data_IF_146997958539
#
_entry.id   IF_146997958539
#
_cell.length_a   1.000
_cell.length_b   1.000
_cell.length_c   1.000
_cell.angle_alpha   90.00
_cell.angle_beta   90.00
_cell.angle_gamma   90.00
#
_symmetry.space_group_name_H-M   'P 1'
#
loop_
_entity.id
_entity.type
_entity.pdbx_description
1 polymer ?
#
# COMPACT_ATOMS: atom_id res chain seq x y z
N UNK A 1 -32.24 -32.63 -25.16
CA UNK A 1 -32.86 -33.34 -23.93
C UNK A 1 -32.07 -32.47 -22.88
N UNK A 2 -32.32 -31.17 -22.19
CA UNK A 2 -31.42 -30.22 -21.94
C UNK A 2 -31.39 -30.41 -20.32
N UNK A 3 -30.09 -30.60 -19.91
CA UNK A 3 -29.58 -30.88 -19.02
C UNK A 3 -29.81 -29.14 -18.05
N UNK A 4 -31.03 -29.25 -17.10
CA UNK A 4 -30.96 -27.64 -16.38
C UNK A 4 -29.78 -28.41 -15.10
N UNK A 5 -28.73 -27.24 -15.26
CA UNK A 5 -28.40 -26.85 -14.13
C UNK A 5 -28.98 -26.15 -13.09
N UNK A 6 -29.15 -26.52 -11.73
CA UNK A 6 -30.10 -25.58 -10.65
C UNK A 6 -29.30 -24.74 -9.87
N UNK A 7 -29.31 -23.62 -10.39
CA UNK A 7 -28.40 -22.87 -9.02
C UNK A 7 -29.45 -22.44 -8.11
N UNK A 8 -28.64 -22.75 -7.12
CA UNK A 8 -29.29 -22.55 -5.87
C UNK A 8 -28.78 -21.27 -5.08
N UNK A 9 -29.55 -20.09 -5.25
CA UNK A 9 -29.65 -18.75 -4.41
C UNK A 9 -29.97 -19.09 -3.35
N UNK A 10 -29.08 -19.22 -2.63
CA UNK A 10 -29.00 -19.43 -0.95
C UNK A 10 -28.61 -17.76 -0.16
N UNK A 11 -29.76 -16.60 -0.25
CA UNK A 11 -29.40 -15.67 0.67
C UNK A 11 -29.66 -15.94 1.72
N UNK A 12 -28.31 -15.91 2.58
CA UNK A 12 -27.85 -15.85 4.01
C UNK A 12 -28.54 -14.26 4.24
N UNK A 13 -29.68 -13.59 4.74
CA UNK A 13 -29.49 -12.64 5.30
C UNK A 13 -29.12 -12.61 6.98
N UNK A 14 -28.01 -12.56 7.31
CA UNK A 14 -27.79 -12.48 8.74
C UNK A 14 -28.04 -11.54 9.08
N UNK A 15 -29.12 -11.17 9.99
CA UNK A 15 -29.49 -10.05 10.72
C UNK A 15 -29.41 -10.62 12.12
N UNK A 16 -28.21 -10.85 13.03
CA UNK A 16 -27.92 -10.58 14.14
C UNK A 16 -28.12 -9.18 15.32
N UNK A 17 -29.48 -9.35 15.65
CA UNK A 17 -29.91 -7.86 16.96
C UNK A 17 -30.11 -9.18 17.72
N UNK A 18 -28.69 -8.67 18.46
CA UNK A 18 -29.20 -9.64 20.14
C UNK A 18 -29.30 -7.97 21.56
N UNK A 19 -30.27 -8.06 21.29
CA UNK A 19 -30.83 -7.28 22.31
C UNK A 19 -30.55 -7.97 23.72
N UNK A 20 -29.76 -7.64 24.46
CA UNK A 20 -29.71 -7.77 25.80
C UNK A 20 -31.01 -7.09 27.04
N UNK A 21 -31.49 -8.21 27.03
CA UNK A 21 -32.71 -7.42 28.55
C UNK A 21 -31.90 -7.29 29.72
N UNK A 22 -31.68 -6.09 29.98
CA UNK A 22 -31.40 -5.72 31.68
C UNK A 22 -32.40 -5.23 32.08
N UNK A 23 -32.67 -5.93 33.66
CA UNK A 23 -34.03 -5.42 34.30
C UNK A 23 -33.22 -4.35 35.33
N UNK A 24 -33.88 -3.18 34.65
CA UNK A 24 -33.75 -2.29 35.53
C UNK A 24 -35.02 -2.71 36.65
N UNK A 25 -34.66 -3.08 38.23
CA UNK A 25 -35.68 -2.53 39.11
C UNK A 25 -35.43 -1.27 39.06
N UNK A 26 -36.98 -0.46 38.80
CA UNK A 26 -37.28 0.81 39.35
C UNK A 26 -37.60 1.09 40.36
N UNK A 27 -36.60 1.79 41.55
CA UNK A 27 -36.77 2.62 42.89
C UNK A 27 -37.06 4.17 42.20
N UNK A 28 -38.49 3.96 42.51
CA UNK A 28 -38.78 5.77 42.26
C UNK A 28 -37.88 6.42 43.90
N UNK A 29 -37.79 7.33 43.91
CA UNK A 29 -37.57 8.39 45.37
C UNK A 29 -37.18 9.96 44.74
N UNK A 30 -38.47 10.29 43.93
CA UNK A 30 -38.63 11.81 44.30
C UNK A 30 -38.24 12.71 44.89
N UNK A 31 -37.19 13.85 45.17
CA UNK A 31 -36.99 14.56 45.81
C UNK A 31 -37.07 15.81 45.13
N UNK A 32 -37.90 17.18 45.40
CA UNK A 32 -37.98 18.24 44.45
C UNK A 32 -37.45 19.09 45.47
N UNK A 33 -36.81 20.35 44.63
CA UNK A 33 -36.76 21.73 45.06
C UNK A 33 -35.20 22.04 45.04
N UNK A 34 -34.45 22.97 44.56
CA UNK A 34 -34.96 23.94 44.33
C UNK A 34 -33.85 25.07 43.33
N UNK A 35 -34.14 25.83 42.32
CA UNK A 35 -34.63 27.39 42.49
C UNK A 35 -33.35 28.06 42.31
N UNK A 36 -33.08 28.65 41.21
CA UNK A 36 -32.02 29.67 40.93
C UNK A 36 -33.06 30.11 39.72
N UNK A 37 -33.82 31.28 39.66
CA UNK A 37 -33.82 32.29 38.80
C UNK A 37 -33.06 33.48 38.72
N UNK A 38 -32.57 33.75 37.25
CA UNK A 38 -31.37 34.70 36.97
C UNK A 38 -31.43 35.01 35.51
N UNK A 39 -32.60 35.78 34.64
CA UNK A 39 -32.30 36.73 33.99
C UNK A 39 -31.87 36.35 32.85
N UNK A 40 -33.48 36.14 31.79
CA UNK A 40 -33.98 36.68 30.37
C UNK A 40 -33.97 38.18 30.16
N UNK A 41 -32.52 38.68 29.16
CA UNK A 41 -32.70 39.22 28.96
C UNK A 41 -32.46 39.26 26.90
N UNK A 42 -33.24 39.63 26.75
CA UNK A 42 -33.14 40.14 24.77
C UNK A 42 -31.91 39.84 24.25
N UNK A 43 -31.95 39.26 23.04
CA UNK A 43 -30.89 39.14 22.27
C UNK A 43 -31.21 37.62 21.59
N UNK A 44 -32.55 37.96 20.89
CA UNK A 44 -32.97 36.56 20.07
C UNK A 44 -32.50 36.63 18.53
N UNK A 45 -31.34 36.80 18.17
CA UNK A 45 -30.46 37.03 16.72
C UNK A 45 -29.43 36.09 16.45
N UNK A 46 -28.99 35.40 17.80
CA UNK A 46 -27.70 34.45 17.59
C UNK A 46 -27.07 33.09 17.17
N UNK A 47 -28.25 32.46 16.99
CA UNK A 47 -28.60 31.05 17.28
C UNK A 47 -28.84 30.53 15.96
N UNK A 48 -29.29 31.14 14.77
CA UNK A 48 -29.53 30.71 13.39
C UNK A 48 -28.22 31.13 12.38
N UNK A 49 -26.95 31.59 12.85
CA UNK A 49 -25.81 31.63 11.88
C UNK A 49 -25.02 30.90 12.12
N UNK A 50 -25.15 30.15 12.89
CA UNK A 50 -23.88 28.67 12.91
C UNK A 50 -23.91 27.48 12.09
N UNK A 51 -24.74 27.16 11.17
CA UNK A 51 -24.59 26.23 9.67
C UNK A 51 -24.97 26.74 8.73
N UNK A 52 -24.47 27.97 8.25
CA UNK A 52 -24.24 28.18 7.13
C UNK A 52 -22.94 28.48 6.60
N UNK A 53 -21.59 28.22 7.27
CA UNK A 53 -20.11 28.31 6.57
C UNK A 53 -20.04 27.25 5.54
N UNK A 54 -20.56 27.48 4.23
CA UNK A 54 -19.81 27.02 3.49
C UNK A 54 -18.47 26.61 3.43
N UNK A 55 -18.15 25.39 4.16
CA UNK A 55 -16.42 24.94 4.26
C UNK A 55 -15.90 24.20 2.97
N UNK A 56 -16.13 24.54 2.22
CA UNK A 56 -15.29 24.13 0.81
C UNK A 56 -13.69 24.60 1.38
N UNK A 57 -12.86 23.19 1.44
CA UNK A 57 -11.77 23.06 1.42
C UNK A 57 -11.06 24.00 0.81
N UNK A 58 -9.77 25.24 1.39
CA UNK A 58 -9.14 25.65 -0.22
C UNK A 58 -8.42 24.44 -0.81
N UNK A 59 -8.57 24.76 -2.18
CA UNK A 59 -8.41 24.39 -3.36
C UNK A 59 -6.62 24.19 -3.20
N UNK A 60 -6.52 22.46 -3.37
CA UNK A 60 -5.17 21.85 -2.75
C UNK A 60 -4.03 22.47 -3.75
N UNK A 61 -2.99 23.69 -2.90
CA UNK A 61 -1.63 24.34 -3.90
C UNK A 61 -1.36 23.31 -5.16
N UNK A 62 -1.17 24.33 -6.17
CA UNK A 62 -0.87 23.32 -7.06
C UNK A 62 0.67 22.52 -7.46
N UNK A 63 0.77 21.38 -7.65
CA UNK A 63 2.07 21.04 -7.22
C UNK A 63 3.43 22.10 -7.81
N UNK A 64 4.68 21.90 -6.98
CA UNK A 64 5.77 22.57 -7.41
C UNK A 64 5.74 22.60 -8.77
N UNK A 65 6.59 23.47 -9.54
CA UNK A 65 6.69 23.53 -10.83
C UNK A 65 8.35 22.58 -10.71
N UNK A 66 8.50 22.02 -11.89
CA UNK A 66 9.03 20.85 -12.05
C UNK A 66 10.63 22.03 -11.80
N UNK A 67 11.86 21.04 -11.88
CA UNK A 67 12.95 21.82 -12.40
C UNK A 67 13.15 21.86 -13.96
N UNK A 68 14.34 22.43 -14.61
CA UNK A 68 14.42 22.91 -15.89
C UNK A 68 15.24 21.39 -15.89
N UNK A 69 14.27 20.84 -17.47
CA UNK A 69 14.48 19.84 -18.40
C UNK A 69 15.97 19.34 -18.51
N UNK A 70 16.97 18.57 -18.26
CA UNK A 70 18.61 18.18 -18.91
C UNK A 70 18.15 17.69 -20.04
N UNK A 71 19.45 17.97 -20.55
CA UNK A 71 19.94 18.10 -22.63
C UNK A 71 20.23 16.72 -22.17
N UNK A 72 20.53 16.38 -23.77
CA UNK A 72 20.78 14.76 -24.34
C UNK A 72 22.17 14.49 -24.35
N UNK A 73 23.08 15.76 -24.48
CA UNK A 73 24.32 15.70 -24.97
C UNK A 73 25.16 16.17 -23.43
N UNK A 74 24.80 17.44 -23.21
CA UNK A 74 25.53 17.80 -22.22
C UNK A 74 25.51 17.07 -20.49
N UNK A 75 23.92 17.09 -19.99
CA UNK A 75 23.63 16.31 -19.47
C UNK A 75 23.58 14.62 -19.23
N UNK A 76 23.19 14.40 -20.01
CA UNK A 76 23.11 12.86 -19.97
C UNK A 76 24.47 12.30 -21.07
N UNK A 77 24.78 12.75 -21.45
CA UNK A 77 26.01 12.21 -22.32
C UNK A 77 25.67 11.54 -23.20
N UNK A 78 24.32 11.72 -23.85
CA UNK A 78 24.05 11.28 -24.80
C UNK A 78 23.92 11.33 -26.16
N UNK A 79 23.81 10.37 -27.21
CA UNK A 79 23.64 11.10 -28.77
C UNK A 79 22.14 11.70 -29.08
N UNK A 80 21.92 12.74 -29.65
CA UNK A 80 20.73 13.30 -29.86
C UNK A 80 20.31 14.16 -29.43
N UNK A 81 18.98 14.51 -29.83
CA UNK A 81 17.86 15.18 -28.69
C UNK A 81 16.86 15.01 -28.22
N UNK A 82 16.40 15.53 -27.30
CA UNK A 82 15.10 14.90 -26.66
C UNK A 82 13.95 15.38 -27.14
N UNK A 83 14.18 16.18 -27.77
CA UNK A 83 13.01 16.75 -29.37
C UNK A 83 12.76 15.30 -30.80
N UNK A 84 13.80 14.57 -30.96
CA UNK A 84 13.97 13.69 -31.98
C UNK A 84 13.86 12.18 -31.07
N UNK A 85 15.51 11.82 -31.04
CA UNK A 85 15.87 10.30 -29.95
C UNK A 85 17.15 10.85 -29.84
N UNK A 86 16.73 10.75 -27.89
CA UNK A 86 17.99 10.90 -27.32
C UNK A 86 18.59 9.48 -26.89
N UNK A 87 19.86 8.93 -27.05
CA UNK A 87 20.24 7.68 -26.69
C UNK A 87 21.20 7.82 -26.03
N UNK A 88 21.42 7.13 -24.30
CA UNK A 88 21.70 7.42 -23.54
C UNK A 88 22.94 5.97 -23.41
N UNK A 89 24.19 6.45 -23.95
CA UNK A 89 25.36 5.51 -24.26
C UNK A 89 26.27 4.89 -23.12
N UNK A 90 26.33 6.24 -21.86
CA UNK A 90 27.29 5.91 -20.80
C UNK A 90 26.20 5.68 -19.56
N UNK A 91 26.92 5.04 -18.74
CA UNK A 91 26.34 5.30 -17.53
C UNK A 91 26.64 6.44 -16.51
N UNK A 92 25.63 7.05 -15.89
CA UNK A 92 25.58 8.23 -15.00
C UNK A 92 25.29 7.85 -13.27
N UNK A 93 26.11 9.35 -12.78
CA UNK A 93 25.84 8.69 -11.74
C UNK A 93 25.66 10.51 -10.64
N UNK A 94 24.51 10.65 -10.66
CA UNK A 94 23.41 11.92 -10.53
C UNK A 94 23.47 12.03 -8.95
N UNK A 95 23.80 13.17 -8.96
CA UNK A 95 24.01 13.92 -7.25
C UNK A 95 22.75 14.26 -7.04
N UNK A 96 21.76 14.65 -7.73
CA UNK A 96 20.19 15.26 -7.56
C UNK A 96 19.56 15.07 -8.27
N UNK A 97 18.20 15.27 -8.09
CA UNK A 97 16.49 15.05 -8.79
C UNK A 97 16.99 15.50 -10.21
N UNK A 98 16.29 14.73 -11.04
CA UNK A 98 16.74 15.27 -12.74
C UNK A 98 15.55 14.97 -12.96
N UNK A 99 14.90 15.91 -13.93
CA UNK A 99 13.32 15.65 -14.56
C UNK A 99 13.86 15.98 -16.35
N UNK A 100 13.77 15.19 -17.24
CA UNK A 100 13.74 14.85 -18.71
C UNK A 100 12.71 14.75 -19.40
N UNK A 101 12.76 15.99 -20.10
CA UNK A 101 11.20 16.19 -20.86
C UNK A 101 11.83 16.53 -22.58
N UNK A 102 10.67 16.02 -23.97
CA UNK A 102 11.03 15.78 -24.77
C UNK A 102 10.26 15.52 -25.69
N UNK A 103 9.68 15.94 -26.71
CA UNK A 103 8.69 15.76 -28.08
C UNK A 103 9.12 14.43 -28.58
N UNK A 104 10.71 13.90 -28.71
CA UNK A 104 11.17 12.51 -29.28
C UNK A 104 11.05 11.35 -28.19
N UNK A 105 11.89 10.35 -28.77
CA UNK A 105 12.19 9.32 -27.98
C UNK A 105 13.22 9.20 -26.90
N UNK A 106 13.35 8.69 -25.98
CA UNK A 106 14.54 8.27 -24.90
C UNK A 106 15.13 7.06 -24.83
N UNK A 107 16.29 6.65 -25.45
CA UNK A 107 16.28 5.67 -24.94
C UNK A 107 17.95 4.95 -24.19
N UNK A 108 17.27 4.26 -23.12
CA UNK A 108 19.03 3.79 -22.29
C UNK A 108 19.41 2.68 -22.99
N UNK A 109 20.64 2.49 -23.77
CA UNK A 109 21.27 1.33 -24.16
C UNK A 109 21.57 0.40 -23.57
N UNK A 110 22.07 -1.07 -23.93
CA UNK A 110 22.29 -2.11 -23.01
C UNK A 110 23.30 -1.80 -22.12
N UNK A 111 23.58 -2.57 -21.00
CA UNK A 111 24.37 -2.50 -20.10
C UNK A 111 24.64 -0.39 -19.23
N UNK A 112 23.69 -0.08 -19.54
CA UNK A 112 23.93 1.47 -19.34
C UNK A 112 23.45 1.44 -17.75
N UNK A 113 23.90 1.99 -16.54
CA UNK A 113 23.89 2.34 -15.65
C UNK A 113 23.28 3.96 -15.20
N UNK A 114 21.93 4.15 -14.45
CA UNK A 114 21.66 5.51 -13.86
C UNK A 114 21.54 5.49 -12.57
N UNK A 115 22.33 5.93 -11.94
CA UNK A 115 22.44 5.85 -10.68
C UNK A 115 22.41 7.57 -9.60
N UNK A 116 20.79 7.33 -8.86
CA UNK A 116 21.52 8.38 -7.73
C UNK A 116 20.78 8.02 -6.78
N UNK A 117 21.88 7.20 -6.07
CA UNK A 117 21.77 6.22 -4.82
C UNK A 117 22.50 7.28 -3.61
N UNK A 118 23.29 8.51 -3.67
CA UNK A 118 23.52 9.57 -2.84
C UNK A 118 22.87 9.88 -1.84
N UNK A 119 21.88 10.16 -2.22
CA UNK A 119 20.70 11.12 -2.06
C UNK A 119 19.04 9.82 -1.60
N UNK A 120 18.77 9.72 -0.51
CA UNK A 120 17.38 9.32 -0.48
C UNK A 120 16.44 10.22 -0.93
N UNK A 121 15.17 9.34 -1.76
CA UNK A 121 14.38 10.27 -2.53
C UNK A 121 14.74 10.78 -3.73
N UNK A 122 15.91 10.66 -3.78
CA UNK A 122 16.29 11.06 -5.59
C UNK A 122 15.29 10.53 -6.61
N UNK A 123 14.91 11.84 -7.09
CA UNK A 123 14.03 11.48 -8.16
C UNK A 123 14.59 11.64 -9.77
N UNK A 124 14.17 10.83 -10.34
CA UNK A 124 14.29 10.59 -11.85
C UNK A 124 12.87 10.57 -12.66
N UNK A 125 12.53 11.64 -13.04
CA UNK A 125 11.44 12.12 -14.07
C UNK A 125 11.74 12.34 -15.35
N UNK A 126 11.28 11.05 -16.25
CA UNK A 126 11.44 11.61 -17.86
C UNK A 126 9.71 11.65 -18.25
N UNK A 127 9.75 12.63 -19.26
CA UNK A 127 8.50 12.53 -20.16
C UNK A 127 8.68 13.12 -21.15
N UNK A 128 8.31 11.58 -21.96
CA UNK A 128 8.46 12.20 -23.45
C UNK A 128 7.56 11.57 -24.63
N UNK A 129 7.18 12.13 -25.36
CA UNK A 129 5.98 12.10 -26.36
C UNK A 129 6.03 11.10 -27.21
N UNK A 130 7.42 10.13 -27.08
CA UNK A 130 7.49 9.14 -28.11
C UNK A 130 7.43 8.05 -27.25
N UNK A 131 8.52 7.40 -27.69
CA UNK A 131 9.19 5.66 -27.29
C UNK A 131 10.04 5.92 -25.87
N UNK A 132 9.93 5.29 -25.06
CA UNK A 132 10.92 4.86 -23.71
C UNK A 132 11.28 3.56 -23.88
N UNK A 133 12.67 3.46 -23.69
CA UNK A 133 13.25 2.17 -23.81
C UNK A 133 14.05 1.84 -22.69
N UNK A 134 14.83 1.00 -21.87
CA UNK A 134 15.51 0.25 -21.13
C UNK A 134 15.82 -1.07 -21.40
N UNK A 135 16.91 -0.71 -22.18
CA UNK A 135 17.87 -1.73 -22.76
C UNK A 135 18.29 -2.99 -22.11
N UNK A 136 18.96 -4.15 -22.50
CA UNK A 136 18.96 -5.38 -21.73
C UNK A 136 20.20 -5.03 -20.87
N UNK A 137 20.18 -5.82 -19.39
CA UNK A 137 20.59 -5.25 -18.34
C UNK A 137 21.01 -4.41 -17.97
N UNK A 138 20.31 -3.00 -18.60
CA UNK A 138 20.75 -1.74 -18.15
C UNK A 138 20.00 -1.46 -16.91
N UNK A 139 20.53 -0.51 -16.49
CA UNK A 139 19.87 -0.56 -14.91
C UNK A 139 19.69 1.08 -14.38
N UNK A 140 18.50 1.16 -13.62
CA UNK A 140 18.41 2.92 -13.20
C UNK A 140 18.27 2.33 -11.49
N UNK A 141 19.04 3.21 -10.95
CA UNK A 141 18.91 3.07 -9.21
C UNK A 141 18.57 4.47 -8.63
N UNK A 142 17.14 4.56 -8.13
CA UNK A 142 16.58 5.98 -7.79
C UNK A 142 15.64 5.93 -6.30
N UNK A 143 15.78 6.62 -5.94
CA UNK A 143 14.74 6.83 -4.56
C UNK A 143 13.14 6.49 -5.67
N UNK A 144 12.99 7.78 -6.32
CA UNK A 144 11.71 7.54 -6.68
C UNK A 144 11.95 7.24 -8.73
N UNK A 145 10.90 6.98 -9.78
CA UNK A 145 11.17 6.73 -10.76
C UNK A 145 9.73 7.57 -11.55
N UNK A 146 9.82 8.21 -12.32
CA UNK A 146 8.20 8.68 -13.09
C UNK A 146 8.55 8.60 -14.13
N UNK A 147 7.75 7.93 -15.42
CA UNK A 147 7.55 7.65 -16.19
C UNK A 147 6.70 8.25 -17.41
N UNK A 148 6.68 9.36 -18.07
CA UNK A 148 5.63 9.00 -19.20
C UNK A 148 5.74 9.10 -20.63
N UNK A 149 5.21 8.22 -21.42
CA UNK A 149 5.69 7.93 -22.65
C UNK A 149 4.22 7.42 -23.09
N UNK A 150 4.80 7.39 -24.41
CA UNK A 150 3.87 6.69 -25.64
C UNK A 150 3.40 5.16 -25.88
N UNK A 151 5.12 4.62 -25.72
CA UNK A 151 5.30 3.06 -25.23
C UNK A 151 6.66 3.43 -24.45
N UNK A 152 6.46 1.51 -23.84
CA UNK A 152 7.89 1.57 -23.36
C UNK A 152 8.04 -0.12 -23.14
N UNK A 153 9.39 0.37 -23.26
CA UNK A 153 9.91 -1.57 -23.13
C UNK A 153 11.02 -1.76 -22.22
N UNK A 154 10.84 -2.38 -21.60
CA UNK A 154 11.71 -2.82 -20.40
C UNK A 154 12.62 -4.01 -21.13
N UNK A 155 13.50 -4.35 -21.84
CA UNK A 155 14.65 -5.49 -22.14
C UNK A 155 14.73 -6.15 -20.55
N UNK A 156 14.93 -7.76 -21.21
CA UNK A 156 15.52 -8.87 -20.43
C UNK A 156 17.02 -8.34 -19.63
N UNK A 157 16.53 -8.90 -18.31
CA UNK A 157 17.40 -8.23 -17.21
C UNK A 157 17.90 -6.91 -16.98
N UNK A 158 16.84 -5.64 -17.09
CA UNK A 158 16.85 -4.21 -17.54
C UNK A 158 16.15 -4.35 -15.60
N UNK A 159 16.63 -3.77 -15.21
CA UNK A 159 16.24 -3.30 -13.91
C UNK A 159 15.55 -1.42 -13.67
N UNK A 160 14.73 -1.38 -13.20
CA UNK A 160 14.36 -0.41 -12.36
C UNK A 160 14.49 -0.70 -10.47
N UNK A 161 15.11 -0.13 -10.12
CA UNK A 161 15.05 -0.58 -8.44
C UNK A 161 15.31 0.73 -7.92
N UNK A 162 14.70 0.59 -6.57
CA UNK A 162 14.43 1.75 -5.80
C UNK A 162 14.10 1.25 -4.74
N UNK A 163 14.66 0.03 -4.12
CA UNK A 163 15.07 -0.79 -3.13
C UNK A 163 15.78 -0.37 -1.72
N UNK A 164 14.87 0.30 -0.94
CA UNK A 164 15.80 0.90 0.40
C UNK A 164 16.15 2.42 0.09
N UNK A 165 15.73 3.14 -0.98
CA UNK A 165 16.35 4.33 -1.52
C UNK A 165 15.29 5.39 -0.95
N UNK A 166 14.16 5.09 -0.52
CA UNK A 166 13.14 6.11 -0.01
C UNK A 166 13.45 7.89 0.57
N UNK A 167 12.62 8.34 0.00
CA UNK A 167 12.61 9.57 1.04
C UNK A 167 11.96 9.75 2.12
N UNK A 168 11.50 10.67 2.93
CA UNK A 168 10.75 10.59 3.93
C UNK A 168 9.30 10.52 3.77
N UNK A 169 8.42 9.47 4.53
CA UNK A 169 7.38 9.01 4.24
C UNK A 169 6.48 10.18 4.15
N UNK A 170 4.93 10.52 4.25
CA UNK A 170 4.30 11.73 4.37
C UNK A 170 4.37 11.21 5.78
N UNK A 171 4.04 13.11 5.79
CA UNK A 171 3.82 13.88 7.37
C UNK A 171 3.49 13.04 8.19
N UNK A 172 3.04 12.82 9.87
CA UNK A 172 2.37 12.51 10.45
C UNK A 172 1.83 11.00 10.26
N UNK A 173 2.81 10.01 9.52
CA UNK A 173 2.69 8.74 9.39
C UNK A 173 3.12 8.04 10.80
N UNK A 174 3.03 7.02 11.30
CA UNK A 174 2.90 6.09 12.13
C UNK A 174 3.92 4.80 11.43
N UNK A 175 4.13 4.71 10.27
CA UNK A 175 4.99 3.85 9.69
C UNK A 175 5.93 3.66 9.89
N UNK A 176 6.88 4.50 10.75
CA UNK A 176 8.23 4.35 11.36
C UNK A 176 8.27 4.12 12.85
N UNK A 177 8.60 2.50 13.16
CA UNK A 177 8.76 2.43 14.19
C UNK A 177 8.88 3.49 14.98
N UNK A 178 8.30 3.46 16.55
CA UNK A 178 9.04 4.43 17.69
C UNK A 178 9.69 3.34 18.88
N UNK A 179 11.15 3.77 19.31
CA UNK A 179 11.24 2.82 20.10
C UNK A 179 13.15 1.99 19.90
N UNK A 180 13.44 1.47 20.40
CA UNK A 180 14.35 0.42 20.42
C UNK A 180 14.89 -0.83 20.26
N UNK A 181 12.98 -1.38 19.92
CA UNK A 181 12.67 -2.77 19.77
C UNK A 181 13.07 -3.81 18.12
N UNK A 182 14.18 -2.53 17.48
CA UNK A 182 14.28 -3.20 16.37
C UNK A 182 12.97 -3.61 15.46
N UNK A 183 11.77 -2.83 15.69
CA UNK A 183 10.69 -3.14 14.80
C UNK A 183 10.57 -2.76 13.26
N UNK A 184 10.03 -3.45 12.30
CA UNK A 184 10.04 -3.43 10.61
C UNK A 184 9.22 -2.37 10.83
N UNK A 185 9.45 -1.48 9.38
CA UNK A 185 8.81 -0.16 9.13
C UNK A 185 7.50 -0.64 8.11
N UNK A 186 6.71 0.37 8.51
CA UNK A 186 5.09 -0.29 7.91
C UNK A 186 4.50 0.72 6.68
N UNK A 187 4.47 0.18 5.54
CA UNK A 187 3.26 0.67 4.27
C UNK A 187 2.81 0.04 3.61
N UNK A 188 1.70 -0.13 2.89
CA UNK A 188 0.72 -1.32 2.60
C UNK A 188 0.48 -2.37 4.03
N UNK A 189 1.32 -3.21 4.16
CA UNK A 189 1.03 -3.95 5.57
C UNK A 189 1.49 -3.12 6.53
N UNK A 190 1.89 -3.77 7.71
CA UNK A 190 2.14 -3.56 9.06
C UNK A 190 3.07 -4.07 9.07
N UNK A 191 4.23 -3.13 9.95
CA UNK A 191 6.14 -4.14 9.75
C UNK A 191 5.58 -4.98 11.08
N UNK A 192 6.92 -5.72 11.19
CA UNK A 192 6.60 -6.66 12.34
C UNK A 192 7.06 -6.07 13.94
N UNK A 193 7.20 -6.70 14.67
CA UNK A 193 7.42 -6.59 16.11
C UNK A 193 7.85 -7.66 16.92
N UNK A 194 8.51 -8.05 17.22
CA UNK A 194 8.66 -9.47 18.36
C UNK A 194 8.36 -8.92 19.90
N UNK A 195 7.42 -9.87 20.22
CA UNK A 195 6.91 -9.40 21.49
C UNK A 195 7.96 -9.53 22.69
N UNK A 196 8.06 -8.79 23.74
CA UNK A 196 9.11 -8.69 24.26
C UNK A 196 8.39 -8.50 25.97
N UNK A 197 7.36 -8.51 26.30
CA UNK A 197 6.25 -8.64 27.31
C UNK A 197 5.25 -9.13 26.88
N UNK A 198 5.65 -10.55 27.89
CA UNK A 198 4.02 -12.12 27.77
C UNK A 198 3.18 -11.26 28.22
N UNK A 199 2.35 -10.02 28.88
CA UNK A 199 1.52 -9.82 29.08
C UNK A 199 0.85 -9.11 28.18
N UNK A 200 1.32 -9.05 27.13
CA UNK A 200 1.00 -8.33 25.83
C UNK A 200 0.39 -9.41 24.95
N UNK A 201 -0.79 -9.59 23.70
CA UNK A 201 -1.00 -10.73 22.58
C UNK A 201 -0.02 -10.10 21.68
N UNK A 202 0.03 -10.93 20.82
CA UNK A 202 0.96 -10.55 19.49
C UNK A 202 0.00 -10.03 18.39
N UNK A 203 -1.65 -9.80 18.63
CA UNK A 203 -2.09 -9.49 17.87
C UNK A 203 -2.47 -7.65 18.32
N UNK A 204 -1.52 -7.19 19.88
CA UNK A 204 -1.69 -5.85 20.31
C UNK A 204 -0.04 -5.56 19.54
N UNK A 205 0.79 -6.49 19.33
CA UNK A 205 2.14 -5.73 19.09
C UNK A 205 2.45 -5.54 17.82
N UNK A 206 2.70 -4.81 17.15
CA UNK A 206 3.35 -4.05 15.72
C UNK A 206 4.09 -3.14 15.54
N UNK A 207 5.15 -3.09 14.47
CA UNK A 207 6.16 -2.01 14.31
C UNK A 207 5.67 -1.04 13.60
N UNK A 208 5.57 -0.97 12.13
CA UNK A 208 4.80 0.78 11.36
C UNK A 208 3.80 0.41 10.98
N UNK A 209 2.75 1.10 11.16
CA UNK A 209 1.83 1.47 10.63
C UNK A 209 1.33 1.21 9.15
N UNK A 210 0.77 0.62 8.23
CA UNK A 210 0.20 0.48 6.89
C UNK A 210 -0.38 2.11 6.91
N UNK A 211 -0.39 2.78 6.16
CA UNK A 211 -0.68 3.96 5.72
C UNK A 211 -1.12 4.19 4.03
N UNK A 212 -2.20 5.69 3.94
CA UNK A 212 -2.03 5.89 2.48
C UNK A 212 -3.17 4.60 1.56
N UNK A 213 -4.37 4.59 2.30
CA UNK A 213 -5.40 3.22 1.74
C UNK A 213 -5.98 4.42 0.62
N UNK A 214 -6.29 5.71 1.20
CA UNK A 214 -7.57 6.14 0.49
C UNK A 214 -6.63 6.85 -0.97
N UNK A 215 -5.75 6.08 -1.34
CA UNK A 215 -4.57 6.16 -2.85
C UNK A 215 -4.53 4.58 -3.12
N UNK A 216 -5.22 3.70 -2.60
CA UNK A 216 -4.85 2.34 -3.04
C UNK A 216 -4.97 2.40 -4.71
N UNK A 217 -5.84 3.30 -5.41
CA UNK A 217 -5.81 2.96 -6.55
C UNK A 217 -4.64 3.20 -7.51
N UNK A 218 -3.85 4.70 -7.14
CA UNK A 218 -2.70 5.45 -7.35
C UNK A 218 -1.62 5.52 -6.11
N UNK A 219 -1.32 4.28 -5.89
CA UNK A 219 -0.21 4.10 -4.94
C UNK A 219 1.20 5.08 -5.32
N UNK A 220 0.98 6.19 -4.02
CA UNK A 220 2.28 7.05 -4.76
C UNK A 220 3.31 7.93 -3.48
N UNK A 221 3.42 6.60 -2.68
CA UNK A 221 4.14 6.68 -1.37
C UNK A 221 5.46 6.40 -0.88
N UNK A 222 6.28 7.07 0.08
CA UNK A 222 7.78 5.69 0.30
C UNK A 222 7.13 4.97 1.42
N UNK A 223 7.90 3.78 1.46
CA UNK A 223 7.88 2.81 2.55
C UNK A 223 8.71 3.68 3.51
N UNK A 224 8.43 3.75 4.98
CA UNK A 224 8.94 3.81 6.44
C UNK A 224 9.78 2.95 6.27
N UNK A 225 11.47 3.15 7.06
CA UNK A 225 12.21 2.84 7.48
C UNK A 225 11.76 1.75 8.31
N UNK A 226 12.82 0.86 8.68
CA UNK A 226 12.67 -0.11 10.13
C UNK A 226 13.41 0.64 11.38
N UNK A 227 12.78 -0.18 12.65
CA UNK A 227 13.48 0.56 13.65
C UNK A 227 14.92 -0.10 13.76
N UNK A 228 15.98 0.87 14.61
CA UNK A 228 17.07 0.17 15.17
C UNK A 228 16.95 -0.54 17.03
N UNK A 229 17.66 -0.98 17.50
CA UNK A 229 17.98 -1.01 18.70
C UNK A 229 19.09 -0.51 19.54
N UNK A 230 19.49 0.53 18.85
CA UNK A 230 20.16 1.42 19.58
C UNK A 230 20.20 2.64 19.45
N UNK A 231 20.57 3.79 20.79
CA UNK A 231 20.37 4.91 20.99
C UNK A 231 20.99 5.92 19.60
N UNK A 232 22.52 5.37 19.35
CA UNK A 232 23.78 6.18 18.91
C UNK A 232 24.28 5.95 17.28
N UNK A 233 23.35 4.37 16.88
CA UNK A 233 23.57 4.26 15.51
C UNK A 233 22.34 3.55 15.24
N UNK A 234 21.69 3.50 13.78
CA UNK A 234 20.39 3.43 13.24
C UNK A 234 20.72 2.27 12.56
N UNK A 235 20.24 1.24 12.55
CA UNK A 235 20.27 -0.07 12.20
C UNK A 235 19.22 -0.21 11.38
N UNK A 236 18.23 0.34 11.00
CA UNK A 236 16.97 0.24 10.29
C UNK A 236 17.15 -0.01 9.25
N UNK A 237 16.96 -1.22 8.34
CA UNK A 237 16.80 -0.50 6.69
C UNK A 237 15.71 -0.01 6.06
N UNK A 238 16.21 0.98 4.84
CA UNK A 238 15.42 1.85 4.45
C UNK A 238 14.28 1.56 4.05
N UNK A 239 13.26 2.48 3.47
CA UNK A 239 11.80 2.04 2.96
C UNK A 239 12.12 1.92 1.48
N UNK A 240 11.16 0.98 0.88
CA UNK A 240 11.06 1.53 -0.40
C UNK A 240 10.68 2.51 -1.09
N UNK A 241 11.45 3.01 -2.08
CA UNK A 241 11.14 3.80 -2.94
C UNK A 241 9.51 4.07 -4.13
N UNK A 242 9.75 4.67 -4.78
CA UNK A 242 7.93 5.28 -5.94
C UNK A 242 8.42 4.77 -7.32
N UNK A 243 7.91 4.21 -7.92
CA UNK A 243 7.71 3.88 -9.35
C UNK A 243 6.11 4.35 -9.85
N UNK A 244 6.67 5.11 -11.06
CA UNK A 244 4.79 5.45 -11.65
C UNK A 244 5.28 5.23 -13.10
N UNK A 245 4.38 4.47 -13.85
CA UNK A 245 4.81 4.49 -15.07
C UNK A 245 3.40 4.85 -15.86
N UNK A 246 3.29 5.88 -16.68
CA UNK A 246 1.99 6.45 -17.05
C UNK A 246 2.32 6.23 -19.08
N UNK A 247 2.02 4.90 -19.40
CA UNK A 247 2.37 5.20 -20.78
C UNK A 247 1.01 4.76 -21.81
N UNK A 248 0.88 5.61 -22.79
CA UNK A 248 -0.33 5.87 -23.53
C UNK A 248 -0.77 4.46 -24.11
N UNK A 249 -0.18 3.88 -24.55
CA UNK A 249 -0.69 2.68 -25.31
C UNK A 249 -0.39 1.09 -24.61
N UNK A 250 1.10 1.19 -25.45
CA UNK A 250 1.65 -0.53 -24.82
C UNK A 250 3.02 -0.50 -24.19
N UNK A 251 3.31 -1.10 -23.61
CA UNK A 251 3.83 -1.49 -22.02
C UNK A 251 4.61 -3.10 -22.52
N UNK A 252 5.79 -3.26 -23.16
CA UNK A 252 6.97 -4.38 -23.18
C UNK A 252 7.50 -4.62 -21.59
N UNK A 253 7.53 -5.64 -20.46
CA UNK A 253 7.72 -6.13 -19.52
C UNK A 253 8.69 -6.83 -19.39
N UNK A 254 9.44 -7.12 -19.83
CA UNK A 254 10.62 -8.45 -19.49
C UNK A 254 12.16 -8.02 -18.21
N UNK A 255 11.71 -6.77 -17.88
CA UNK A 255 13.03 -6.45 -17.07
C UNK A 255 12.03 -6.81 -15.70
N UNK A 256 13.00 -5.72 -14.93
CA UNK A 256 12.16 -5.99 -13.38
C UNK A 256 11.78 -4.49 -12.78
N UNK A 257 10.94 -4.05 -11.84
CA UNK A 257 10.79 -3.11 -11.30
C UNK A 257 10.31 -3.63 -9.89
N UNK A 258 11.30 -2.70 -8.96
CA UNK A 258 11.86 -2.84 -7.24
C UNK A 258 11.60 -2.24 -6.72
N UNK A 259 10.41 -1.85 -5.85
CA UNK A 259 10.10 -0.92 -4.44
C UNK A 259 9.68 -1.77 -3.28
N UNK A 260 11.19 -2.74 -3.54
CA UNK A 260 11.32 -3.06 -2.29
C UNK A 260 11.93 -2.07 -0.77
N UNK A 261 11.47 -2.74 0.56
CA UNK A 261 12.53 -2.40 1.89
C UNK A 261 13.53 -2.77 1.35
N UNK A 262 14.47 -2.10 2.11
CA UNK A 262 15.95 -2.92 2.60
C UNK A 262 16.10 -2.92 3.77
N UNK A 263 17.13 -4.00 3.06
CA UNK A 263 16.65 -5.39 4.86
C UNK A 263 17.94 -4.61 6.10
N UNK A 264 17.47 -4.72 7.39
CA UNK A 264 17.96 -4.29 8.76
C UNK A 264 18.92 -5.29 9.15
N UNK A 265 18.92 -5.79 10.22
CA UNK A 265 19.93 -6.60 10.76
C UNK A 265 19.31 -7.18 11.77
N UNK A 266 19.97 -8.06 12.53
CA UNK A 266 19.95 -8.60 14.04
C UNK A 266 19.70 -7.27 15.33
N UNK A 267 20.30 -6.36 14.51
CA UNK A 267 20.07 -5.10 15.23
C UNK A 267 18.82 -3.77 14.91
N UNK A 268 18.24 -3.87 13.84
CA UNK A 268 17.31 -3.08 13.04
C UNK A 268 16.47 -3.68 12.03
N UNK A 269 15.37 -3.52 12.26
CA UNK A 269 13.85 -4.11 11.50
C UNK A 269 14.21 -3.66 9.92
N UNK A 270 13.32 -4.47 9.60
CA UNK A 270 13.23 -4.16 7.90
C UNK A 270 12.88 -3.07 7.52
N UNK A 271 13.08 -1.95 6.29
CA UNK A 271 11.99 -1.35 5.87
C UNK A 271 10.93 -2.07 4.93
N UNK A 272 9.87 -0.60 4.91
CA UNK A 272 8.83 -1.37 4.28
C UNK A 272 8.90 -1.24 3.17
N UNK A 273 7.77 -2.11 2.16
CA UNK A 273 8.19 -1.97 0.55
C UNK A 273 7.81 -0.41 0.42
N UNK A 274 7.41 -0.32 -1.02
CA UNK A 274 7.20 1.23 -1.76
C UNK A 274 6.30 1.16 -2.32
N UNK A 275 5.62 2.00 -3.65
CA UNK A 275 4.93 2.08 -4.21
C UNK A 275 5.14 2.04 -5.67
N UNK A 276 4.60 1.17 -6.43
CA UNK A 276 4.42 0.99 -7.67
C UNK A 276 3.18 1.26 -8.04
N UNK A 277 3.00 2.47 -9.48
CA UNK A 277 1.63 2.55 -10.17
C UNK A 277 2.30 2.51 -11.82
N UNK A 278 1.18 1.31 -12.36
CA UNK A 278 1.39 1.12 -14.04
C UNK A 278 0.03 1.51 -14.22
N UNK A 279 -0.12 2.32 -15.26
CA UNK A 279 -1.02 2.75 -16.10
C UNK A 279 -0.77 2.54 -17.71
N UNK A 280 -1.22 1.92 -18.80
CA UNK A 280 -1.47 1.35 -19.64
C UNK A 280 -2.55 1.01 -20.18
N UNK A 281 -2.41 0.94 -21.50
CA UNK A 281 -3.86 0.23 -22.77
C UNK A 281 -3.42 -1.20 -22.56
N UNK A 282 -1.89 -1.55 -23.04
CA UNK A 282 -1.63 -2.74 -22.83
C UNK A 282 -0.62 -3.28 -22.50
N UNK A 283 -0.48 -4.29 -22.19
CA UNK A 283 0.77 -4.71 -21.22
C UNK A 283 1.26 -6.27 -21.11
N UNK A 284 2.62 -6.40 -21.90
CA UNK A 284 3.13 -7.65 -22.39
C UNK A 284 4.33 -8.35 -21.78
N UNK A 285 5.17 -9.37 -21.25
CA UNK A 285 6.03 -9.77 -21.12
C UNK A 285 5.94 -10.49 -19.48
N UNK A 286 7.24 -11.39 -19.18
CA UNK A 286 6.81 -12.14 -18.66
C UNK A 286 7.98 -11.64 -17.02
N UNK A 287 7.87 -10.17 -17.11
CA UNK A 287 9.24 -9.76 -16.23
C UNK A 287 8.49 -10.19 -14.55
N UNK A 288 9.29 -9.43 -13.88
CA UNK A 288 9.32 -8.78 -12.24
C UNK A 288 9.17 -7.84 -11.60
N UNK A 289 7.84 -7.38 -10.85
CA UNK A 289 7.20 -6.31 -10.67
C UNK A 289 6.92 -6.47 -8.40
N UNK A 290 7.65 -5.59 -7.65
CA UNK A 290 7.53 -6.15 -6.39
C UNK A 290 8.27 -4.91 -5.80
N UNK A 291 7.31 -4.97 -4.64
CA UNK A 291 6.96 -3.93 -3.63
C UNK A 291 7.05 -4.87 -2.39
N UNK A 292 7.96 -5.52 -2.12
CA UNK A 292 7.63 -6.56 -0.64
C UNK A 292 8.31 -5.72 0.57
N UNK A 293 8.47 -6.10 1.89
CA UNK A 293 8.95 -5.68 2.90
C UNK A 293 10.41 -6.40 3.15
N UNK A 294 11.12 -5.54 3.41
CA UNK A 294 13.30 -6.09 3.51
C UNK A 294 12.80 -6.84 5.08
N UNK A 295 14.10 -7.54 5.12
CA UNK A 295 14.00 -8.38 6.51
C UNK A 295 14.55 -8.18 7.53
N UNK A 296 14.69 -8.03 8.69
CA UNK A 296 15.40 -7.65 9.40
C UNK A 296 14.60 -8.22 11.56
N UNK A 297 15.37 -7.79 11.94
CA UNK A 297 14.99 -8.24 13.20
C UNK A 297 13.32 -8.11 13.22
N UNK A 298 12.87 -6.90 13.21
CA UNK A 298 11.06 -7.41 13.16
C UNK A 298 11.41 -7.33 11.32
N UNK A 299 11.01 -8.06 10.50
CA UNK A 299 10.77 -7.40 8.95
C UNK A 299 9.51 -6.63 8.98
N UNK A 300 9.66 -5.88 7.94
CA UNK A 300 8.83 -4.56 7.20
C UNK A 300 7.71 -5.00 6.35
N UNK A 301 6.81 -4.68 6.38
CA UNK A 301 5.24 -4.42 5.97
C UNK A 301 5.70 -4.34 4.32
N UNK A 302 5.13 -5.27 3.53
CA UNK A 302 4.66 -5.21 2.15
C UNK A 302 3.95 -4.42 1.46
N UNK A 303 4.64 -3.52 0.63
CA UNK A 303 4.22 -2.03 0.03
C UNK A 303 3.08 -2.17 -1.05
N UNK A 304 2.44 -1.23 -1.76
CA UNK A 304 1.39 -1.15 -2.46
C UNK A 304 1.71 -1.05 -4.05
N UNK A 305 0.97 -1.98 -5.04
CA UNK A 305 1.28 -2.14 -6.33
C UNK A 305 -0.26 -1.67 -6.81
N UNK A 306 -0.38 -1.18 -8.05
CA UNK A 306 -1.45 -0.44 -8.67
C UNK A 306 -1.06 -0.62 -10.13
N UNK A 307 -2.05 -1.73 -10.78
CA UNK A 307 -2.43 -1.93 -12.34
C UNK A 307 -3.41 -1.16 -12.80
N UNK A 308 -3.54 0.03 -13.65
CA UNK A 308 -4.65 0.32 -14.71
C UNK A 308 -4.27 0.08 -15.88
N UNK A 309 -4.44 -1.68 -16.08
CA UNK A 309 -3.81 -2.24 -17.37
C UNK A 309 -5.03 -2.43 -18.01
N UNK A 310 -5.81 -1.65 -19.16
CA UNK A 310 -6.78 -2.47 -19.86
C UNK A 310 -6.46 -4.11 -20.13
N UNK A 311 -5.40 -4.40 -20.91
CA UNK A 311 -5.51 -5.58 -21.62
C UNK A 311 -3.86 -6.22 -21.07
N UNK A 312 -3.53 -7.36 -20.18
CA UNK A 312 -2.66 -7.89 -19.65
C UNK A 312 -2.99 -9.27 -20.22
N UNK A 313 -1.09 -9.44 -21.03
CA UNK A 313 -0.84 -10.98 -21.45
C UNK A 313 0.38 -11.21 -20.86
N UNK A 314 0.79 -12.52 -20.50
CA UNK A 314 1.81 -13.56 -20.34
C UNK A 314 2.02 -12.60 -18.95
N UNK A 315 1.22 -12.61 -18.18
CA UNK A 315 1.45 -12.00 -16.67
C UNK A 315 2.48 -11.56 -16.25
N UNK A 316 3.38 -10.64 -16.06
CA UNK A 316 4.07 -10.14 -14.74
C UNK A 316 4.08 -10.87 -13.86
N UNK A 317 5.36 -11.42 -13.15
CA UNK A 317 4.88 -11.73 -11.58
C UNK A 317 5.02 -10.52 -10.67
N UNK A 318 3.83 -10.35 -9.75
CA UNK A 318 3.76 -9.46 -8.79
C UNK A 318 4.26 -9.70 -7.66
N UNK A 319 4.89 -9.53 -6.61
CA UNK A 319 5.26 -9.75 -5.20
C UNK A 319 4.63 -8.38 -4.48
N UNK A 320 3.73 -8.45 -3.46
CA UNK A 320 3.67 -7.23 -1.90
C UNK A 320 3.73 -7.93 -0.70
N UNK A 321 4.53 -9.03 -0.48
CA UNK A 321 4.77 -9.57 0.38
C UNK A 321 5.61 -9.05 1.91
N UNK A 322 5.56 -9.15 3.19
CA UNK A 322 5.68 -8.57 4.16
C UNK A 322 7.20 -9.24 4.24
N UNK A 323 8.62 -9.33 4.89
CA UNK A 323 9.53 -9.71 5.03
C UNK A 323 10.21 -10.55 6.28
N UNK A 324 11.21 -10.99 6.15
CA UNK A 324 11.13 -12.12 7.14
C UNK A 324 11.53 -11.16 8.45
N UNK A 325 11.59 -11.75 9.84
CA UNK A 325 11.63 -11.58 10.78
C UNK A 325 12.82 -12.05 11.45
N UNK A 326 13.83 -11.69 11.96
CA UNK A 326 15.20 -12.65 12.57
C UNK A 326 14.64 -12.90 14.04
N UNK A 327 13.91 -11.73 14.92
CA UNK A 327 13.97 -11.88 15.84
C UNK A 327 12.98 -12.75 16.84
N UNK A 328 11.76 -12.95 15.75
CA UNK A 328 10.69 -13.71 15.98
C UNK A 328 10.35 -14.34 14.06
N UNK A 329 10.75 -15.82 14.02
CA UNK A 329 10.51 -16.21 13.00
C UNK A 329 9.02 -16.69 12.57
N UNK A 330 8.11 -16.98 13.32
CA UNK A 330 6.77 -16.71 13.21
C UNK A 330 6.30 -15.98 12.84
N UNK A 331 6.43 -14.46 12.87
CA UNK A 331 5.68 -13.25 12.94
C UNK A 331 6.68 -12.48 11.31
N UNK A 332 6.66 -12.49 10.87
CA UNK A 332 6.89 -12.02 9.78
C UNK A 332 6.14 -10.69 9.15
N UNK A 333 6.81 -9.49 9.00
CA UNK A 333 6.00 -8.31 8.38
C UNK A 333 4.88 -8.84 7.58
N UNK A 334 3.78 -7.84 7.96
CA UNK A 334 2.01 -8.22 6.83
C UNK A 334 2.75 -7.90 5.52
N UNK A 335 1.77 -9.15 4.38
CA UNK A 335 1.48 -8.34 3.16
C UNK A 335 0.97 -7.01 2.33
N UNK A 336 1.07 -6.90 1.81
CA UNK A 336 1.24 -5.33 1.13
C UNK A 336 -0.29 -5.70 0.33
N UNK A 337 -0.55 -5.05 -0.71
CA UNK A 337 -1.24 -4.59 -1.29
C UNK A 337 -1.16 -4.62 -3.43
N UNK A 338 -1.68 -5.81 -3.83
CA UNK A 338 -2.22 -5.45 -5.52
C UNK A 338 -3.43 -5.11 -5.71
N UNK A 339 -3.46 -4.28 -6.20
CA UNK A 339 -4.68 -3.68 -7.10
C UNK A 339 -4.87 -3.59 -8.25
N UNK A 340 -5.73 -4.31 -8.89
CA UNK A 340 -5.99 -4.48 -10.15
C UNK A 340 -7.22 -3.32 -10.34
N UNK A 341 -6.90 -1.76 -11.10
CA UNK A 341 -8.16 -1.24 -11.22
C UNK A 341 -9.00 -1.73 -12.34
N UNK A 342 -8.96 -2.03 -13.28
CA UNK A 342 -9.91 -2.53 -14.37
C UNK A 342 -10.24 -3.29 -14.12
N UNK A 343 -10.35 -4.55 -13.24
CA UNK A 343 -11.13 -5.47 -12.52
C UNK A 343 -11.26 -5.11 -11.36
N UNK A 344 -11.10 -4.31 -10.67
CA UNK A 344 -11.43 -3.77 -9.65
C UNK A 344 -11.03 -4.49 -8.43
N UNK A 345 -10.13 -5.91 -8.58
CA UNK A 345 -9.68 -6.86 -7.87
C UNK A 345 -8.68 -5.94 -6.85
N UNK A 346 -8.56 -6.61 -5.28
CA UNK A 346 -7.65 -6.85 -4.77
C UNK A 346 -6.97 -7.90 -3.87
N UNK A 347 -5.85 -7.86 -4.43
CA UNK A 347 -4.87 -8.96 -3.76
C UNK A 347 -3.89 -8.99 -2.10
N UNK A 348 -3.99 -9.73 -1.69
CA UNK A 348 -3.30 -9.96 -0.17
C UNK A 348 -3.11 -11.14 -0.37
N UNK A 349 -1.71 -11.48 -0.79
CA UNK A 349 -0.45 -12.43 -0.78
C UNK A 349 0.84 -12.51 0.32
N UNK A 350 1.01 -13.23 1.07
CA UNK A 350 1.96 -13.14 2.09
C UNK A 350 3.16 -14.17 1.75
N UNK A 351 3.01 -14.94 0.80
CA UNK A 351 3.85 -15.74 -0.06
C UNK A 351 4.26 -16.85 1.46
N UNK A 352 3.51 -17.16 2.35
CA UNK A 352 3.67 -18.18 3.04
C UNK A 352 4.69 -18.08 4.01
N UNK A 353 4.78 -16.60 4.22
CA UNK A 353 5.49 -16.02 5.43
C UNK A 353 4.10 -16.18 6.54
N UNK A 354 4.36 -16.54 7.53
CA UNK A 354 3.74 -16.50 8.73
C UNK A 354 3.75 -14.80 9.46
N UNK A 355 2.74 -15.06 9.85
CA UNK A 355 2.69 -13.04 10.56
C UNK A 355 1.50 -12.95 11.35
N UNK A 356 1.67 -12.19 12.75
CA UNK A 356 0.97 -11.80 14.20
C UNK A 356 0.63 -10.55 13.15
N UNK A 357 1.16 -9.69 12.65
CA UNK A 357 0.58 -8.92 11.80
C UNK A 357 -0.32 -8.57 10.86
N UNK A 358 -1.20 -7.40 10.76
CA UNK A 358 -2.11 -7.16 9.31
C UNK A 358 -2.18 -5.99 8.45
N UNK A 359 -2.24 -6.46 7.78
CA UNK A 359 -2.53 -5.73 6.52
C UNK A 359 -3.99 -5.08 6.88
N UNK A 360 -3.88 -3.67 6.78
CA UNK A 360 -5.18 -2.46 7.55
C UNK A 360 -6.54 -2.46 5.97
N UNK A 361 -7.79 -3.21 6.21
CA UNK A 361 -8.78 -2.55 5.44
C UNK A 361 -9.20 -1.36 5.97
N UNK A 362 -9.21 -0.35 5.62
CA UNK A 362 -9.87 0.92 5.68
C UNK A 362 -10.93 1.25 4.90
N UNK A 363 -11.71 1.91 5.01
CA UNK A 363 -13.17 2.23 3.94
C UNK A 363 -13.29 1.23 2.88
N UNK A 364 -13.15 0.14 2.91
CA UNK A 364 -13.38 -0.97 1.81
C UNK A 364 -14.42 -0.52 0.86
N UNK A 365 -15.70 0.22 1.77
CA UNK A 365 -17.54 0.45 1.09
C UNK A 365 -16.95 1.56 0.63
N UNK A 366 -16.20 2.12 0.18
CA UNK A 366 -16.50 3.32 -0.69
C UNK A 366 -16.30 3.11 -2.17
N UNK A 367 -16.81 4.00 -2.82
CA UNK A 367 -17.39 3.93 -4.43
C UNK A 367 -16.01 4.41 -5.59
N UNK A 368 -15.76 3.47 -6.39
CA UNK A 368 -16.42 2.12 -6.81
C UNK A 368 -16.10 0.96 -5.92
N UNK A 369 -17.47 0.37 -6.03
CA UNK A 369 -17.00 -0.75 -5.09
C UNK A 369 -16.25 -1.84 -6.06
N UNK A 370 -14.99 -2.35 -5.09
CA UNK A 370 -14.40 -3.56 -5.76
C UNK A 370 -15.17 -4.79 -6.25
N UNK A 371 -15.12 -5.38 -6.74
CA UNK A 371 -15.10 -6.63 -7.76
C UNK A 371 -14.78 -8.11 -6.83
N UNK A 372 -13.12 -7.86 -6.37
CA UNK A 372 -12.97 -8.88 -5.82
C UNK A 372 -11.87 -9.02 -4.64
N UNK A 373 -12.12 -9.47 -3.59
CA UNK A 373 -10.99 -9.26 -3.02
C UNK A 373 -10.30 -10.81 -2.18
N UNK A 374 -8.86 -11.19 -2.66
CA UNK A 374 -8.34 -12.28 -2.60
C UNK A 374 -7.21 -12.18 -1.22
N UNK A 375 -7.32 -13.26 -0.66
CA UNK A 375 -7.12 -13.11 0.83
C UNK A 375 -5.57 -14.72 1.03
N UNK A 376 -4.47 -14.25 0.63
CA UNK A 376 -3.95 -16.10 0.27
C UNK A 376 -2.47 -16.22 0.86
N UNK A 377 -2.30 -17.32 1.03
CA UNK A 377 -0.62 -17.65 1.47
C UNK A 377 -0.13 -17.00 2.82
N UNK A 378 -1.42 -17.25 4.09
CA UNK A 378 -0.92 -16.95 5.16
C UNK A 378 -1.40 -15.30 5.01
N UNK A 379 -1.62 -14.37 4.25
CA UNK A 379 -2.16 -12.81 4.58
C UNK A 379 -2.89 -12.89 5.53
N UNK A 380 -3.17 -11.74 6.39
CA UNK A 380 -3.57 -11.69 7.90
C UNK A 380 -3.86 -10.18 7.76
N UNK A 381 -5.43 -10.08 7.87
CA UNK A 381 -6.43 -8.67 7.09
C UNK A 381 -7.12 -8.33 8.23
N UNK A 382 -6.61 -6.77 8.38
CA UNK A 382 -7.75 -6.85 9.52
C UNK A 382 -8.60 -5.48 9.55
N UNK A 383 -10.14 -5.56 9.57
CA UNK A 383 -11.07 -4.26 9.14
C UNK A 383 -11.17 -3.87 10.99
N UNK A 384 -10.25 -2.35 11.16
CA UNK A 384 -10.26 -2.43 12.57
C UNK A 384 -11.32 -1.12 12.87
N UNK A 385 -12.58 -1.37 12.52
CA UNK A 385 -13.66 -0.89 12.70
C UNK A 385 -14.63 -1.20 13.76
N UNK A 386 -15.93 -0.52 14.57
CA UNK A 386 -16.87 -1.25 15.76
C UNK A 386 -17.51 -1.36 14.62
N UNK A 387 -17.66 -0.87 13.46
CA UNK A 387 -18.87 -1.60 12.38
C UNK A 387 -18.50 -1.08 11.34
N UNK A 388 -18.07 -2.55 10.98
CA UNK A 388 -17.65 -3.32 9.65
C UNK A 388 -17.91 -3.46 8.39
N UNK A 389 -18.44 -2.82 7.48
CA UNK A 389 -19.01 -3.26 6.35
C UNK A 389 -17.72 -3.54 5.07
N UNK A 390 -17.50 -4.74 5.00
CA UNK A 390 -16.87 -5.23 3.92
C UNK A 390 -17.80 -5.95 2.32
N UNK A 391 -17.87 -5.37 1.50
CA UNK A 391 -19.18 -5.23 0.23
C UNK A 391 -18.56 -5.47 -0.99
N UNK A 392 -18.40 -6.65 -1.76
CA UNK A 392 -18.07 -6.70 -3.01
C UNK A 392 -18.86 -6.73 -4.09
N UNK A 393 -19.03 -6.55 -5.20
CA UNK A 393 -19.75 -7.08 -6.42
C UNK A 393 -19.71 -8.79 -6.74
N UNK A 394 -18.56 -9.18 -6.64
CA UNK A 394 -18.09 -10.54 -7.22
C UNK A 394 -17.64 -11.19 -5.89
N UNK A 395 -16.68 -11.65 -5.90
CA UNK A 395 -16.29 -12.77 -4.75
C UNK A 395 -15.00 -11.99 -3.84
N UNK A 396 -15.49 -12.69 -2.79
CA UNK A 396 -14.60 -12.35 -1.38
C UNK A 396 -13.89 -13.99 -1.59
N UNK A 397 -12.63 -14.25 -1.71
CA UNK A 397 -11.91 -15.28 -1.80
C UNK A 397 -10.81 -15.21 -0.47
N UNK A 398 -10.76 -15.91 0.55
CA UNK A 398 -9.49 -16.66 1.51
C UNK A 398 -9.00 -18.15 1.48
N UNK A 399 -7.76 -17.72 1.35
CA UNK A 399 -7.84 -19.18 0.90
C UNK A 399 -6.00 -19.31 1.70
N UNK A 400 -5.58 -20.05 1.56
CA UNK A 400 -4.25 -21.02 2.13
C UNK A 400 -3.47 -20.40 3.32
N UNK A 401 -4.39 -20.31 4.35
CA UNK A 401 -3.57 -20.22 5.86
C UNK A 401 -4.43 -18.12 5.71
N UNK A 402 -4.89 -17.92 4.90
CA UNK A 402 -5.60 -16.93 5.22
C UNK A 402 -6.01 -16.63 5.91
N UNK A 403 -5.81 -15.18 6.92
CA UNK A 403 -7.15 -14.78 8.06
C UNK A 403 -7.84 -13.19 7.62
N UNK A 404 -8.95 -13.09 7.82
CA UNK A 404 -9.71 -11.78 7.56
C UNK A 404 -10.61 -11.75 8.93
N UNK A 405 -9.99 -10.91 9.92
CA UNK A 405 -10.65 -10.47 11.56
C UNK A 405 -11.25 -8.61 11.36
N UNK A 406 -11.99 -8.95 12.32
CA UNK A 406 -12.66 -8.29 11.96
C UNK A 406 -13.24 -7.13 13.56
N UNK A 407 -12.95 -6.01 14.04
CA UNK A 407 -12.74 -5.60 15.01
C UNK A 407 -11.57 -5.03 15.48
N UNK A 408 -11.72 -4.88 16.89
CA UNK A 408 -10.51 -4.52 18.14
C UNK A 408 -10.78 -5.47 19.45
N UNK A 409 -9.28 -6.20 18.72
CA UNK A 409 -9.03 -7.14 20.55
C UNK A 409 -9.73 -7.02 21.96
N UNK A 410 -9.49 -5.67 21.74
CA UNK A 410 -10.13 -5.61 23.02
C UNK A 410 -11.34 -4.63 23.22
N UNK A 411 -12.34 -4.72 21.79
CA UNK A 411 -13.92 -4.93 22.15
C UNK A 411 -14.65 -5.42 22.06
N UNK A 412 -15.61 -6.06 22.93
CA UNK A 412 -16.20 -6.83 23.38
C UNK A 412 -17.16 -7.09 22.18
N UNK A 413 -17.24 -6.04 21.49
CA UNK A 413 -18.94 -5.89 20.53
C UNK A 413 -18.28 -5.53 19.35
N UNK A 414 -18.28 -6.01 17.78
CA UNK A 414 -17.54 -5.69 16.75
C UNK A 414 -19.21 -5.84 16.22
N UNK A 415 -19.58 -5.22 15.24
CA UNK A 415 -20.93 -5.88 14.31
C UNK A 415 -20.03 -5.60 12.74
N UNK A 416 -20.28 -6.81 12.00
CA UNK A 416 -20.04 -6.94 11.30
C UNK A 416 -20.47 -7.65 9.34
N UNK A 417 -20.54 -7.03 8.68
CA UNK A 417 -21.23 -7.20 7.21
C UNK A 417 -20.35 -7.81 6.13
N UNK A 418 -20.52 -8.79 6.08
CA UNK A 418 -19.72 -9.37 4.46
C UNK A 418 -20.63 -9.74 3.77
N UNK A 419 -21.10 -9.09 2.48
CA UNK A 419 -21.62 -9.01 0.88
C UNK A 419 -20.43 -8.80 -0.26
N UNK A 420 -20.89 -10.44 -0.62
CA UNK A 420 -20.69 -10.77 -1.73
C UNK A 420 -21.49 -11.20 -3.31
N UNK A 421 -21.31 -11.67 -3.87
CA UNK A 421 -21.91 -12.64 -4.72
C UNK A 421 -21.61 -14.05 -4.73
N UNK A 422 -20.06 -14.19 -4.44
CA UNK A 422 -19.62 -15.47 -3.72
C UNK A 422 -18.35 -15.34 -2.64
N UNK A 423 -18.37 -16.46 -1.55
CA UNK A 423 -17.72 -16.47 -0.69
C UNK A 423 -16.99 -17.74 -0.95
N UNK A 424 -15.62 -17.72 -1.13
CA UNK A 424 -14.77 -19.00 -1.17
C UNK A 424 -13.66 -19.14 0.10
N UNK A 425 -13.60 -19.90 0.78
CA UNK A 425 -12.90 -20.77 1.64
C UNK A 425 -11.98 -21.70 1.62
N UNK A 426 -11.14 -21.79 1.97
CA UNK A 426 -10.17 -23.21 1.98
C UNK A 426 -9.03 -23.05 3.05
N UNK A 427 -9.08 -23.55 3.87
CA UNK A 427 -7.53 -23.79 5.00
C UNK A 427 -7.61 -22.06 5.34
N UNK A 428 -8.30 -21.13 5.65
CA UNK A 428 -8.67 -20.21 6.19
C UNK A 428 -10.00 -19.79 7.35
N UNK A 429 -9.35 -18.58 7.92
CA UNK A 429 -9.82 -17.91 9.31
C UNK A 429 -10.75 -16.84 8.56
N UNK A 430 -12.38 -16.64 9.03
CA UNK A 430 -13.05 -15.49 9.41
C UNK A 430 -13.27 -15.29 11.06
N UNK A 431 -13.02 -14.12 11.16
CA UNK A 431 -12.97 -13.93 12.80
C UNK A 431 -13.55 -12.75 12.99
N UNK A 432 -14.28 -12.49 14.26
CA UNK A 432 -14.45 -10.93 14.54
C UNK A 432 -14.03 -11.05 16.50
N UNK A 433 -13.55 -10.18 16.81
CA UNK A 433 -13.07 -10.10 17.70
C UNK A 433 -13.99 -10.71 19.12
N UNK A 434 -13.54 -11.51 19.73
CA UNK A 434 -14.50 -12.78 20.32
C UNK A 434 -15.22 -13.89 19.90
N UNK A 435 -15.13 -14.15 18.22
CA UNK A 435 -16.29 -14.75 17.33
C UNK A 435 -15.29 -15.73 16.56
N UNK A 436 -15.31 -16.84 16.42
CA UNK A 436 -14.53 -17.48 15.46
C UNK A 436 -15.66 -18.53 14.46
N UNK A 437 -15.21 -17.83 13.19
CA UNK A 437 -16.06 -18.82 11.94
C UNK A 437 -14.67 -19.56 11.45
N UNK A 438 -14.98 -20.96 11.85
CA UNK A 438 -13.93 -22.06 11.20
C UNK A 438 -14.83 -22.93 10.23
N UNK A 439 -14.45 -23.23 9.17
CA UNK A 439 -14.89 -23.61 8.02
C UNK A 439 -14.21 -24.93 7.53
#
# INVERSE_FOLDING_TARGET
MERHIFSIIVMFLFVAVVKDTIQFSWGLGMDDGEGYDGNLGENDDGFISLFHHDYSPPVPPPPPPHPPSATCEDDLGGVGSLDTTCEVVDSLNLTQSMYIAGKGNFFILPNVTVSCSVVPGCELGINVAGDFSLGENAQIFVGSFELEAANASFANGSLVNTTGLAGDPPEQTSGTPQGLDGAGGGYGGRGAACLMDDKKLPDDVWGGDAYSWSTLQMPWSYGSKGGTTSKEVDYGGGGGGRIKLVVKSHIEMDGSLLAEGGDGSVRGGGGSGGSIFIQAYKMIGSGNISACGGDGFGGGGGGRISADVFSRHEEPKIFVHGGNSLGCPSNSGAAGTFYDVVTRSLTIDNFNMTTDTDTLFMEVAYQPLMTNIFIQSFAKVSVPLLWSRVQVQGQISVLDGGILTFGLAHYAVSEFEVLAEELLMSDSIIKASNYLIQL
#
